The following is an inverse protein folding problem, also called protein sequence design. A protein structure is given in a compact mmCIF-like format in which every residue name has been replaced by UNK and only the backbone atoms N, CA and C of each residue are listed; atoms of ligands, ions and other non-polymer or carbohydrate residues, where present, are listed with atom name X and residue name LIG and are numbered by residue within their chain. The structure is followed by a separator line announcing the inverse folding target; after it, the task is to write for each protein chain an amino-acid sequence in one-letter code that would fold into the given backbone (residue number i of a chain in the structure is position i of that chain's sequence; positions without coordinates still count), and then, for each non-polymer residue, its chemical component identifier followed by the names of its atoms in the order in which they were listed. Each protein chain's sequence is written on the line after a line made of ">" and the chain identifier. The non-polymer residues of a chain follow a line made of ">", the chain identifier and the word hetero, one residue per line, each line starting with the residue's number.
data_IF_750577115040
#
_entry.id   IF_750577115040
#
_cell.length_a   1.000
_cell.length_b   1.000
_cell.length_c   1.000
_cell.angle_alpha   90.00
_cell.angle_beta   90.00
_cell.angle_gamma   90.00
#
_symmetry.space_group_name_H-M   'P 1'
#
loop_
_entity.id
_entity.type
_entity.pdbx_description
1 polymer ?
#
# COMPACT_ATOMS: atom_id res chain seq x y z
N UNK A 1 -20.82 -65.10 2.26
CA UNK A 1 -21.86 -66.11 2.44
C UNK A 1 -22.85 -65.43 3.00
N UNK A 2 -24.02 -65.25 2.14
CA UNK A 2 -25.43 -64.35 1.91
C UNK A 2 -25.30 -62.81 1.85
N UNK A 3 -26.06 -62.66 0.63
CA UNK A 3 -27.08 -62.24 0.59
C UNK A 3 -27.82 -60.83 1.08
N UNK A 4 -28.26 -59.54 0.41
CA UNK A 4 -28.76 -59.45 -0.91
C UNK A 4 -29.92 -59.06 -0.44
N UNK A 5 -30.84 -57.78 -1.28
CA UNK A 5 -31.81 -57.27 -1.32
C UNK A 5 -32.14 -56.09 -0.07
N UNK A 6 -32.94 -54.88 -0.69
CA UNK A 6 -33.29 -54.61 -2.08
C UNK A 6 -33.86 -53.09 -1.45
N UNK A 7 -34.05 -51.83 -2.47
CA UNK A 7 -34.17 -50.90 -3.33
C UNK A 7 -35.16 -49.95 -2.96
N UNK A 8 -35.46 -49.53 -4.08
CA UNK A 8 -36.20 -48.25 -4.44
C UNK A 8 -36.02 -46.55 -3.56
N UNK A 9 -35.67 -45.00 -4.10
CA UNK A 9 -36.48 -45.01 -5.28
C UNK A 9 -36.28 -43.58 -5.02
N UNK A 10 -35.23 -43.20 -6.10
CA UNK A 10 -35.97 -42.35 -6.73
C UNK A 10 -37.29 -41.57 -6.88
N UNK A 11 -37.12 -39.98 -6.39
CA UNK A 11 -37.86 -38.86 -6.97
C UNK A 11 -37.60 -37.68 -7.11
N UNK A 12 -37.60 -36.71 -8.26
CA UNK A 12 -37.23 -35.33 -8.30
C UNK A 12 -38.29 -34.82 -7.90
N UNK A 13 -38.23 -33.69 -7.57
CA UNK A 13 -38.67 -32.11 -7.81
C UNK A 13 -37.71 -31.37 -7.96
N UNK A 14 -38.00 -30.41 -9.17
CA UNK A 14 -37.42 -29.46 -9.25
C UNK A 14 -38.06 -28.12 -8.97
N UNK A 15 -37.95 -26.70 -8.06
CA UNK A 15 -38.19 -25.70 -7.68
C UNK A 15 -37.59 -24.73 -8.22
N UNK A 16 -37.73 -23.93 -9.84
CA UNK A 16 -37.22 -22.69 -10.02
C UNK A 16 -38.50 -21.75 -10.45
N UNK A 17 -38.08 -21.20 -9.17
CA UNK A 17 -38.73 -20.04 -9.41
C UNK A 17 -38.18 -18.78 -10.16
N UNK A 18 -39.03 -18.28 -11.59
CA UNK A 18 -38.28 -17.22 -12.05
C UNK A 18 -39.53 -16.00 -12.35
N UNK A 19 -39.30 -15.07 -12.07
CA UNK A 19 -40.33 -13.78 -12.00
C UNK A 19 -39.59 -13.32 -12.94
N UNK A 20 -40.08 -13.27 -14.20
CA UNK A 20 -39.74 -12.10 -15.08
C UNK A 20 -40.88 -11.34 -15.31
N UNK A 21 -40.77 -9.91 -15.01
CA UNK A 21 -41.97 -8.80 -15.41
C UNK A 21 -41.15 -7.73 -16.14
N UNK A 22 -41.22 -7.78 -17.42
CA UNK A 22 -40.65 -6.74 -18.48
C UNK A 22 -42.05 -5.79 -18.70
N UNK A 23 -42.25 -4.33 -18.26
CA UNK A 23 -43.16 -3.52 -19.18
C UNK A 23 -42.56 -2.10 -19.06
N UNK A 24 -41.42 -1.86 -20.06
CA UNK A 24 -41.43 -0.71 -20.87
C UNK A 24 -42.65 0.48 -20.31
N UNK A 25 -42.11 1.49 -19.78
CA UNK A 25 -42.85 2.98 -19.76
C UNK A 25 -41.38 4.35 -19.89
N UNK A 26 -41.73 4.27 -21.20
CA UNK A 26 -40.88 5.50 -22.12
C UNK A 26 -41.49 6.69 -21.19
N UNK A 27 -40.61 7.88 -21.61
CA UNK A 27 -40.51 9.28 -21.65
C UNK A 27 -41.30 9.67 -20.72
N UNK A 28 -40.81 10.65 -19.89
CA UNK A 28 -40.72 12.38 -19.95
C UNK A 28 -39.79 12.60 -19.13
N UNK A 29 -38.54 13.37 -20.00
CA UNK A 29 -38.36 14.96 -19.28
C UNK A 29 -39.21 15.84 -20.12
N UNK A 30 -39.18 16.92 -19.92
CA UNK A 30 -37.95 18.39 -18.74
C UNK A 30 -38.85 19.36 -18.28
N UNK A 31 -38.45 19.71 -17.16
CA UNK A 31 -38.99 21.13 -16.83
C UNK A 31 -37.50 21.91 -16.13
N UNK A 32 -36.85 22.52 -16.27
CA UNK A 32 -36.34 23.77 -16.16
C UNK A 32 -37.15 24.40 -14.92
N UNK A 33 -36.83 25.26 -13.73
CA UNK A 33 -36.52 26.30 -13.43
C UNK A 33 -35.51 26.66 -12.36
N UNK A 34 -35.25 27.96 -12.60
CA UNK A 34 -33.89 28.69 -11.49
C UNK A 34 -34.07 29.38 -10.45
N UNK A 35 -33.21 29.29 -9.80
CA UNK A 35 -32.85 30.34 -8.49
C UNK A 35 -31.91 30.97 -8.59
N UNK A 36 -31.76 32.37 -8.98
CA UNK A 36 -30.89 32.79 -9.16
C UNK A 36 -30.11 33.47 -6.83
N UNK A 37 -28.66 33.76 -7.28
CA UNK A 37 -28.01 34.55 -6.12
C UNK A 37 -28.84 35.76 -5.94
N UNK A 38 -28.98 36.71 -4.69
CA UNK A 38 -28.46 38.25 -4.65
C UNK A 38 -27.18 38.40 -4.22
N UNK A 39 -26.36 39.50 -4.64
CA UNK A 39 -25.42 39.88 -4.02
C UNK A 39 -26.05 40.93 -3.10
N UNK A 40 -26.00 40.99 -2.00
CA UNK A 40 -26.42 42.73 -1.53
C UNK A 40 -24.92 43.41 -0.71
N UNK A 41 -24.22 44.15 -1.67
CA UNK A 41 -23.53 44.90 -1.16
C UNK A 41 -24.48 46.11 -0.31
N UNK A 42 -23.58 46.45 0.78
CA UNK A 42 -23.86 47.76 1.23
C UNK A 42 -22.63 48.08 2.33
N UNK A 43 -22.01 48.89 1.58
CA UNK A 43 -21.49 50.40 1.81
C UNK A 43 -21.96 51.10 2.88
N UNK A 44 -21.99 51.73 4.31
CA UNK A 44 -22.36 52.86 4.56
C UNK A 44 -21.50 53.21 6.19
N UNK A 45 -20.21 54.22 5.77
CA UNK A 45 -19.52 54.80 6.36
C UNK A 45 -20.25 55.67 7.70
N UNK A 46 -19.16 55.90 8.96
CA UNK A 46 -19.04 57.29 9.31
C UNK A 46 -18.58 56.81 10.69
N UNK A 47 -17.07 56.64 10.91
CA UNK A 47 -16.29 58.27 11.09
C UNK A 47 -16.13 58.72 12.79
N UNK A 48 -15.36 58.65 13.46
CA UNK A 48 -15.27 59.89 14.58
C UNK A 48 -13.76 59.13 14.61
N UNK A 49 -12.43 60.10 14.02
CA UNK A 49 -12.04 61.46 15.11
C UNK A 49 -11.21 60.79 16.42
N UNK A 50 -9.91 61.85 16.80
CA UNK A 50 -8.94 62.31 16.00
C UNK A 50 -8.17 62.11 17.41
N UNK A 51 -6.58 62.43 16.92
CA UNK A 51 -5.51 63.70 17.58
C UNK A 51 -4.49 62.51 17.43
N UNK A 52 -2.93 62.70 16.75
CA UNK A 52 -2.47 63.77 16.99
C UNK A 52 -1.03 64.37 17.06
N UNK A 53 -0.19 64.94 16.69
CA UNK A 53 1.10 65.44 17.16
C UNK A 53 2.12 64.88 16.60
N UNK A 54 2.84 65.24 14.86
CA UNK A 54 3.61 66.10 14.67
C UNK A 54 4.91 65.47 14.75
N UNK A 55 5.65 65.55 13.40
CA UNK A 55 6.84 66.49 13.10
C UNK A 55 7.87 66.27 13.72
N UNK A 56 9.09 65.53 13.03
CA UNK A 56 10.50 66.63 12.30
C UNK A 56 10.94 65.50 11.35
N UNK A 57 11.47 66.37 10.54
CA UNK A 57 12.44 65.57 9.10
C UNK A 57 14.21 66.18 9.31
N UNK A 58 15.17 65.53 8.75
CA UNK A 58 16.28 65.15 8.78
C UNK A 58 17.44 64.70 9.52
N UNK A 59 18.34 64.39 9.38
CA UNK A 59 18.92 64.03 8.42
C UNK A 59 20.31 63.06 8.25
N UNK A 60 21.18 62.68 7.79
CA UNK A 60 22.66 62.40 7.69
C UNK A 60 23.42 62.00 8.99
N UNK A 61 23.91 60.63 8.35
CA UNK A 61 25.23 59.94 8.47
C UNK A 61 26.45 60.18 9.78
N UNK A 62 26.29 59.17 10.73
CA UNK A 62 28.13 58.94 10.97
C UNK A 62 27.90 57.32 10.95
N UNK A 63 28.89 56.17 10.01
CA UNK A 63 29.96 55.02 9.94
C UNK A 63 29.56 54.86 11.90
N UNK A 64 29.65 53.51 12.28
CA UNK A 64 30.83 52.24 12.06
C UNK A 64 30.22 50.47 12.01
N UNK A 65 30.65 50.34 10.60
CA UNK A 65 31.58 49.00 10.97
C UNK A 65 31.16 47.54 11.95
N UNK A 66 30.30 47.09 11.25
CA UNK A 66 30.45 45.64 11.47
C UNK A 66 30.59 44.52 10.38
N UNK A 67 31.82 43.83 10.30
CA UNK A 67 32.71 43.13 9.57
C UNK A 67 31.59 41.59 9.86
N UNK A 68 30.50 40.96 9.14
CA UNK A 68 30.46 39.50 8.85
C UNK A 68 30.67 39.20 7.35
N UNK A 69 31.40 38.42 7.22
CA UNK A 69 31.78 37.93 5.56
C UNK A 69 30.90 37.19 5.12
N UNK A 70 29.65 37.75 4.48
CA UNK A 70 28.99 36.69 3.67
C UNK A 70 29.74 36.91 2.30
N UNK A 71 30.53 35.76 1.88
CA UNK A 71 31.17 34.86 0.69
C UNK A 71 29.82 35.30 -0.42
N UNK A 72 29.30 36.32 -0.93
CA UNK A 72 28.58 36.07 -2.53
C UNK A 72 29.75 35.83 -3.19
N UNK A 73 29.92 33.80 -3.74
CA UNK A 73 30.45 33.57 -4.74
C UNK A 73 29.84 34.48 -6.00
N UNK A 74 30.30 35.79 -6.29
CA UNK A 74 30.01 36.41 -7.45
C UNK A 74 30.89 35.30 -9.26
N UNK A 75 29.44 34.68 -9.38
CA UNK A 75 29.87 34.10 -10.61
C UNK A 75 30.22 34.64 -11.89
N UNK A 76 31.35 34.80 -12.49
CA UNK A 76 32.20 35.14 -13.13
C UNK A 76 31.97 34.26 -14.87
N UNK A 77 30.76 33.88 -14.87
CA UNK A 77 30.89 33.32 -16.30
C UNK A 77 31.52 33.67 -17.27
N UNK A 78 32.53 33.11 -17.49
CA UNK A 78 33.49 33.53 -18.74
C UNK A 78 33.17 33.20 -19.73
N UNK A 79 32.38 33.16 -20.30
CA UNK A 79 32.09 32.99 -22.35
C UNK A 79 33.28 32.34 -22.82
N UNK A 80 33.40 31.20 -22.85
CA UNK A 80 34.65 30.34 -24.18
C UNK A 80 33.42 30.93 -25.11
N UNK A 81 34.26 30.94 -26.27
CA UNK A 81 33.84 31.13 -27.37
C UNK A 81 34.35 29.54 -28.08
N UNK A 82 33.04 28.85 -28.26
CA UNK A 82 32.54 27.27 -28.93
C UNK A 82 33.16 27.56 -30.36
N UNK A 83 33.80 26.71 -30.99
CA UNK A 83 34.14 26.10 -32.87
C UNK A 83 32.37 26.26 -33.51
N UNK A 84 32.55 26.95 -34.45
CA UNK A 84 31.18 27.05 -35.10
C UNK A 84 30.58 25.76 -35.62
N UNK A 85 29.29 25.35 -34.73
CA UNK A 85 28.25 24.70 -34.98
C UNK A 85 27.34 25.13 -35.04
N UNK A 86 26.61 25.32 -36.47
CA UNK A 86 25.49 25.93 -36.47
C UNK A 86 24.06 25.64 -35.80
N UNK A 87 24.45 24.91 -34.81
CA UNK A 87 23.22 23.59 -33.66
C UNK A 87 22.96 24.43 -32.37
N UNK A 88 22.07 24.76 -31.87
CA UNK A 88 22.36 25.32 -30.24
C UNK A 88 22.02 24.18 -29.68
N UNK A 89 23.43 24.35 -28.22
CA UNK A 89 23.88 23.50 -27.92
C UNK A 89 22.28 22.81 -27.03
N UNK A 90 22.30 21.28 -27.51
CA UNK A 90 21.19 20.23 -27.23
C UNK A 90 21.21 20.19 -25.43
N UNK A 91 20.09 20.44 -24.85
CA UNK A 91 19.92 20.19 -23.14
C UNK A 91 20.50 19.14 -22.78
N UNK A 92 21.46 18.86 -22.07
CA UNK A 92 21.45 17.69 -21.36
C UNK A 92 20.52 18.02 -20.11
N UNK A 93 19.63 16.66 -19.78
CA UNK A 93 18.86 17.20 -18.34
C UNK A 93 19.99 16.96 -17.50
N UNK A 94 19.76 17.65 -16.39
CA UNK A 94 20.94 17.03 -15.41
C UNK A 94 20.25 15.60 -14.57
N UNK A 95 21.85 15.04 -14.22
CA UNK A 95 21.26 13.49 -13.40
C UNK A 95 20.63 13.49 -11.96
N UNK A 96 19.39 12.92 -11.46
CA UNK A 96 18.59 12.97 -10.11
C UNK A 96 19.84 13.10 -9.24
N UNK A 97 19.98 14.15 -8.32
CA UNK A 97 21.30 14.22 -7.05
C UNK A 97 20.39 13.15 -6.68
N UNK A 98 21.53 12.64 -6.08
CA UNK A 98 22.04 11.41 -4.98
C UNK A 98 21.64 12.16 -3.80
N UNK A 99 21.18 12.23 -2.80
CA UNK A 99 21.41 12.90 -1.49
C UNK A 99 21.64 11.68 -0.59
N UNK A 100 22.79 11.77 -0.05
CA UNK A 100 23.38 11.48 1.10
C UNK A 100 23.18 12.01 1.92
N UNK A 101 22.34 11.89 3.20
CA UNK A 101 22.57 12.23 4.61
C UNK A 101 23.58 11.61 5.36
N UNK A 102 25.10 12.06 5.44
CA UNK A 102 26.54 11.41 5.92
C UNK A 102 26.07 11.81 7.29
N UNK A 103 25.31 12.80 8.06
CA UNK A 103 25.36 12.39 9.17
C UNK A 103 24.49 11.57 10.08
N UNK A 104 23.68 10.39 9.23
CA UNK A 104 22.77 9.40 9.15
C UNK A 104 23.96 8.39 9.55
N UNK A 105 24.59 7.72 10.84
CA UNK A 105 25.34 6.32 11.13
C UNK A 105 25.33 5.36 10.02
N UNK A 106 26.02 4.47 9.88
CA UNK A 106 25.93 3.36 9.43
C UNK A 106 25.49 2.13 10.01
N UNK A 107 24.92 2.10 11.48
CA UNK A 107 24.56 1.62 11.88
C UNK A 107 22.94 1.26 11.87
N UNK A 108 22.28 2.05 10.57
CA UNK A 108 20.77 2.39 10.34
C UNK A 108 20.48 1.03 9.35
N UNK A 109 21.27 1.06 8.15
CA UNK A 109 21.06 -0.18 7.35
C UNK A 109 20.57 -1.27 7.81
N UNK A 110 18.83 -1.29 7.55
CA UNK A 110 17.97 -2.09 7.89
C UNK A 110 18.22 -3.63 6.68
N UNK A 111 18.54 -4.28 7.54
CA UNK A 111 17.94 -5.86 7.16
C UNK A 111 16.58 -6.34 6.87
N UNK A 112 16.36 -6.73 5.61
CA UNK A 112 15.37 -7.18 5.49
C UNK A 112 15.29 -8.61 4.88
N UNK A 113 14.64 -9.35 5.51
CA UNK A 113 14.32 -10.67 5.11
C UNK A 113 13.26 -11.19 4.79
N UNK A 114 12.84 -11.38 3.47
CA UNK A 114 11.52 -11.51 3.33
C UNK A 114 10.85 -13.21 3.46
N UNK A 115 9.34 -13.18 4.55
CA UNK A 115 9.11 -13.90 4.94
C UNK A 115 8.86 -15.10 4.17
N UNK A 116 8.43 -15.50 3.56
CA UNK A 116 8.49 -16.49 2.55
C UNK A 116 9.94 -17.64 2.56
N UNK A 117 11.31 -16.94 2.89
CA UNK A 117 12.46 -17.41 3.44
C UNK A 117 12.38 -18.38 4.54
N UNK A 118 11.43 -18.48 5.27
CA UNK A 118 11.53 -18.54 6.84
C UNK A 118 10.20 -19.68 6.20
N UNK A 119 11.27 -21.25 6.88
CA UNK A 119 10.27 -22.54 6.59
C UNK A 119 9.03 -22.58 7.69
N UNK A 120 8.17 -22.83 7.77
CA UNK A 120 6.90 -23.78 9.02
C UNK A 120 7.46 -24.60 9.31
N UNK A 121 7.19 -24.60 11.11
CA UNK A 121 7.77 -25.46 11.99
C UNK A 121 6.91 -26.98 11.50
N UNK A 122 7.96 -27.69 10.91
CA UNK A 122 7.81 -28.83 10.39
C UNK A 122 8.64 -29.63 10.36
N UNK A 123 8.46 -30.95 10.86
CA UNK A 123 9.60 -32.02 10.77
C UNK A 123 9.95 -32.27 9.18
N UNK A 124 10.38 -31.78 8.41
CA UNK A 124 10.94 -31.97 6.87
C UNK A 124 12.17 -31.54 7.51
N UNK A 125 12.88 -32.63 6.12
CA UNK A 125 14.57 -32.59 5.90
C UNK A 125 15.28 -31.06 5.56
N UNK A 126 15.90 -30.76 6.40
CA UNK A 126 16.64 -29.17 5.91
C UNK A 126 16.61 -29.31 4.79
N UNK A 127 17.50 -30.15 3.97
CA UNK A 127 18.16 -30.49 2.91
C UNK A 127 16.94 -29.88 1.68
N UNK A 128 15.86 -29.89 1.82
CA UNK A 128 14.66 -29.59 0.79
C UNK A 128 14.93 -28.16 0.87
N UNK A 129 14.55 -27.22 1.88
CA UNK A 129 14.53 -25.70 2.25
C UNK A 129 15.94 -25.16 1.51
N UNK A 130 17.18 -25.94 1.51
CA UNK A 130 18.09 -26.01 1.24
C UNK A 130 17.95 -25.25 -0.48
N UNK A 131 17.63 -26.66 -0.78
CA UNK A 131 17.17 -26.42 -2.42
C UNK A 131 16.53 -25.53 -3.05
N UNK A 132 15.57 -26.17 -2.35
CA UNK A 132 14.52 -24.58 -2.40
C UNK A 132 14.49 -22.91 -2.39
N UNK A 133 15.24 -22.73 -1.61
CA UNK A 133 16.03 -21.44 -1.07
C UNK A 133 17.11 -21.13 -2.35
N UNK A 134 17.84 -22.37 -3.09
CA UNK A 134 18.97 -21.87 -3.83
C UNK A 134 18.23 -21.69 -5.29
N UNK A 135 16.96 -22.17 -5.68
CA UNK A 135 15.97 -21.92 -6.71
C UNK A 135 15.34 -20.83 -6.70
N UNK A 136 14.73 -20.27 -5.48
CA UNK A 136 14.03 -18.75 -5.20
C UNK A 136 15.12 -18.00 -5.46
N UNK A 137 16.41 -17.55 -5.11
CA UNK A 137 17.22 -16.99 -5.19
C UNK A 137 17.87 -16.79 -7.09
N UNK A 138 18.05 -18.05 -7.50
CA UNK A 138 17.96 -18.48 -8.90
C UNK A 138 16.89 -17.19 -9.56
N UNK A 139 15.69 -17.18 -8.92
CA UNK A 139 14.84 -16.76 -9.99
C UNK A 139 14.97 -14.91 -9.62
N UNK A 140 15.21 -14.93 -8.14
CA UNK A 140 15.43 -12.96 -7.93
C UNK A 140 16.52 -12.61 -8.61
N UNK A 141 17.01 -13.15 -9.08
CA UNK A 141 18.77 -12.76 -10.10
C UNK A 141 18.23 -12.71 -11.27
N UNK A 142 17.02 -13.12 -11.84
CA UNK A 142 16.11 -12.83 -13.34
C UNK A 142 15.21 -11.81 -12.54
N UNK A 143 14.22 -11.91 -11.86
CA UNK A 143 13.21 -11.07 -11.22
C UNK A 143 13.75 -10.01 -10.28
N UNK A 144 13.42 -9.12 -10.58
CA UNK A 144 13.97 -7.82 -9.18
C UNK A 144 12.90 -8.09 -8.10
N UNK A 145 12.89 -8.60 -7.08
CA UNK A 145 11.36 -8.71 -6.01
C UNK A 145 12.17 -7.92 -5.29
N UNK A 146 11.40 -6.42 -5.07
CA UNK A 146 11.37 -5.34 -3.94
C UNK A 146 10.82 -5.92 -2.93
N UNK A 147 11.34 -5.16 -1.76
CA UNK A 147 10.97 -5.22 -0.15
C UNK A 147 9.45 -4.68 -0.14
N UNK A 148 8.81 -5.15 0.42
CA UNK A 148 6.90 -4.62 0.46
C UNK A 148 6.16 -5.42 1.16
N UNK A 149 5.25 -4.78 1.95
CA UNK A 149 4.72 -5.26 3.04
C UNK A 149 3.08 -5.01 3.25
N UNK A 150 2.33 -5.77 3.78
CA UNK A 150 0.34 -6.17 3.82
C UNK A 150 0.20 -4.40 4.16
N UNK A 151 -0.55 -3.87 3.55
CA UNK A 151 -0.73 -2.32 3.33
C UNK A 151 0.06 -1.41 2.57
N UNK A 152 0.90 -1.91 1.31
CA UNK A 152 1.94 -1.29 0.39
C UNK A 152 0.86 -1.60 -1.01
N UNK A 153 0.86 -0.76 -1.92
CA UNK A 153 0.44 -0.35 -2.79
C UNK A 153 1.70 -0.84 -3.89
N UNK A 154 1.13 -2.13 -4.79
CA UNK A 154 2.06 -2.86 -5.76
C UNK A 154 1.60 -2.37 -7.34
N UNK A 155 2.09 -1.87 -8.19
CA UNK A 155 1.72 -2.52 -9.61
C UNK A 155 2.35 -3.64 -10.10
N UNK A 156 1.31 -5.09 -10.53
CA UNK A 156 2.66 -6.38 -11.18
C UNK A 156 2.18 -5.98 -12.08
N UNK A 157 3.16 -5.94 -13.24
CA UNK A 157 3.06 -6.62 -14.68
C UNK A 157 3.10 -8.04 -14.72
N UNK A 158 2.42 -8.90 -15.52
CA UNK A 158 1.89 -9.77 -15.57
C UNK A 158 1.92 -10.40 -17.32
N UNK A 159 2.55 -11.37 -17.76
CA UNK A 159 2.17 -11.85 -19.48
C UNK A 159 1.19 -12.58 -19.28
N UNK A 160 0.29 -12.15 -20.19
CA UNK A 160 -1.22 -13.16 -20.56
C UNK A 160 -1.51 -12.84 -21.94
N UNK A 161 -1.62 -14.15 -22.69
CA UNK A 161 -1.72 -14.80 -23.53
C UNK A 161 -3.19 -14.16 -24.32
N UNK A 162 -4.18 -13.97 -23.76
CA UNK A 162 -5.07 -13.14 -24.15
C UNK A 162 -5.89 -11.99 -24.00
N UNK A 163 -4.85 -11.14 -23.17
CA UNK A 163 -4.38 -9.74 -23.48
C UNK A 163 -4.21 -8.57 -24.32
N UNK A 164 -4.73 -8.30 -24.75
CA UNK A 164 -4.33 -7.01 -26.23
C UNK A 164 -2.50 -6.66 -26.51
N UNK A 165 -2.37 -6.56 -25.22
CA UNK A 165 -0.37 -6.34 -25.28
C UNK A 165 0.26 -7.40 -24.72
N UNK A 166 -0.63 -8.62 -24.94
CA UNK A 166 0.29 -9.93 -24.19
C UNK A 166 0.51 -9.61 -22.88
N UNK A 167 0.41 -8.79 -22.09
CA UNK A 167 0.41 -8.46 -21.30
C UNK A 167 -0.42 -7.36 -20.46
N UNK A 168 -0.54 -7.73 -18.79
CA UNK A 168 -1.46 -6.99 -18.21
C UNK A 168 -0.70 -6.13 -16.89
N UNK A 169 -1.13 -5.23 -16.48
CA UNK A 169 -0.83 -4.68 -15.67
C UNK A 169 -1.82 -4.24 -14.50
N UNK A 170 -1.77 -5.25 -13.30
CA UNK A 170 -2.67 -4.53 -11.73
C UNK A 170 -2.26 -3.50 -10.54
N UNK A 171 -2.93 -2.74 -10.79
CA UNK A 171 -2.27 -2.12 -9.57
C UNK A 171 -3.58 -2.07 -8.34
N UNK A 172 -2.78 -2.66 -7.13
CA UNK A 172 -3.89 -2.66 -5.82
C UNK A 172 -3.35 -2.59 -4.78
N UNK A 173 -3.97 -2.24 -3.35
CA UNK A 173 -3.06 -2.86 -1.93
C UNK A 173 -2.85 -4.09 -1.63
N UNK A 174 -1.70 -4.48 -1.39
CA UNK A 174 -1.20 -5.82 -1.01
C UNK A 174 -2.32 -6.51 0.62
N UNK A 175 -3.17 -7.47 0.60
CA UNK A 175 -4.29 -7.40 1.67
C UNK A 175 -3.52 -8.63 2.58
N UNK A 176 -3.14 -9.53 2.10
CA UNK A 176 -2.13 -10.71 2.09
C UNK A 176 -1.09 -11.23 1.61
N UNK A 177 -0.01 -11.27 2.75
CA UNK A 177 1.39 -12.63 2.28
C UNK A 177 0.80 -13.80 2.43
N UNK A 178 0.94 -14.95 1.90
CA UNK A 178 1.06 -15.98 2.20
C UNK A 178 2.00 -16.97 1.36
N UNK A 179 1.32 -18.56 1.73
CA UNK A 179 2.60 -19.45 1.36
C UNK A 179 4.17 -19.12 1.52
N UNK A 180 4.65 -20.11 1.37
CA UNK A 180 6.74 -20.57 1.57
C UNK A 180 7.12 -20.90 0.73
N UNK A 181 8.27 -20.78 0.36
CA UNK A 181 9.32 -21.08 -0.58
C UNK A 181 9.00 -20.53 -1.92
N UNK A 182 8.51 -21.56 -2.44
CA UNK A 182 8.31 -21.49 -4.20
C UNK A 182 7.03 -20.77 -4.38
N UNK A 183 6.26 -21.51 -3.74
CA UNK A 183 4.43 -21.17 -3.36
C UNK A 183 4.13 -20.37 -2.70
N UNK A 184 5.43 -19.04 -2.23
CA UNK A 184 5.00 -17.50 -1.49
C UNK A 184 3.69 -16.71 -2.59
N UNK A 185 2.33 -16.83 -2.02
CA UNK A 185 1.99 -16.01 -2.87
C UNK A 185 1.84 -14.79 -2.19
N UNK A 186 0.44 -13.57 -2.83
CA UNK A 186 0.55 -12.02 -1.95
C UNK A 186 -0.81 -11.88 -2.86
N UNK A 187 -2.14 -11.26 -2.13
CA UNK A 187 -3.47 -11.09 -3.14
C UNK A 187 -3.10 -9.17 -3.01
N UNK A 188 -3.77 -9.39 -4.04
CA UNK A 188 -3.71 -7.57 -4.77
C UNK A 188 -5.27 -7.40 -4.77
N UNK A 189 -5.70 -5.72 -3.81
CA UNK A 189 -7.32 -5.83 -3.93
C UNK A 189 -7.06 -4.43 -4.82
N UNK A 190 -7.90 -3.72 -5.73
CA UNK A 190 -8.73 -2.77 -5.97
C UNK A 190 -9.86 -2.87 -6.23
N UNK A 191 -10.93 -1.28 -6.21
CA UNK A 191 -11.83 -0.99 -6.64
C UNK A 191 -11.63 -0.36 -8.38
N UNK A 192 -12.38 -1.06 -9.25
CA UNK A 192 -12.08 -0.72 -10.33
C UNK A 192 -13.92 -0.37 -10.79
N UNK A 193 -14.32 0.26 -11.62
CA UNK A 193 -15.45 0.55 -11.97
C UNK A 193 -16.80 0.29 -11.05
N UNK A 194 -16.32 1.06 -9.40
CA UNK A 194 -16.84 0.29 -8.39
C UNK A 194 -17.02 -1.52 -8.15
N UNK A 195 -16.33 -2.28 -9.03
CA UNK A 195 -15.96 -3.48 -8.42
C UNK A 195 -14.84 -3.98 -8.31
N UNK A 196 -14.88 -4.45 -6.94
CA UNK A 196 -13.84 -4.65 -6.13
C UNK A 196 -13.45 -6.19 -6.86
N UNK A 197 -12.06 -6.17 -7.01
CA UNK A 197 -10.81 -7.04 -7.66
C UNK A 197 -10.27 -7.49 -6.82
N UNK A 198 -9.98 -8.24 -6.81
CA UNK A 198 -8.74 -9.00 -6.20
C UNK A 198 -8.31 -10.00 -7.07
N UNK A 199 -6.55 -10.42 -6.97
CA UNK A 199 -5.70 -10.88 -7.74
C UNK A 199 -4.90 -11.65 -7.25
N UNK A 200 -4.83 -12.88 -7.19
CA UNK A 200 -3.39 -13.56 -6.03
C UNK A 200 -2.33 -13.78 -7.29
N UNK A 201 -1.26 -13.34 -6.68
CA UNK A 201 0.03 -13.61 -7.55
C UNK A 201 0.50 -14.43 -6.65
N UNK A 202 1.48 -15.23 -7.50
CA UNK A 202 2.25 -16.30 -6.63
C UNK A 202 3.56 -15.75 -7.29
N UNK A 203 4.50 -15.01 -5.91
CA UNK A 203 5.62 -14.16 -6.54
C UNK A 203 6.93 -14.66 -7.23
N UNK A 204 7.01 -16.31 -7.21
CA UNK A 204 8.07 -16.94 -8.20
C UNK A 204 7.83 -17.05 -9.50
N UNK A 205 6.42 -17.05 -9.94
CA UNK A 205 5.76 -17.48 -11.31
C UNK A 205 6.65 -16.64 -12.62
N UNK A 206 6.55 -17.67 -13.49
CA UNK A 206 7.86 -17.41 -14.74
C UNK A 206 7.15 -16.15 -15.36
N UNK A 207 5.61 -16.39 -15.34
CA UNK A 207 4.52 -15.03 -16.10
C UNK A 207 5.14 -13.36 -15.45
N UNK A 208 5.32 -13.49 -14.34
CA UNK A 208 5.58 -12.33 -13.85
C UNK A 208 6.81 -11.45 -14.33
N UNK A 209 6.84 -9.80 -15.13
CA UNK A 209 7.91 -9.48 -15.51
C UNK A 209 8.53 -8.32 -15.11
N UNK A 210 7.29 -7.84 -14.26
CA UNK A 210 7.62 -6.50 -13.21
C UNK A 210 6.76 -6.29 -11.86
N UNK A 211 7.10 -6.30 -10.82
CA UNK A 211 7.03 -5.84 -9.46
C UNK A 211 7.45 -4.40 -9.17
N UNK A 212 6.40 -3.53 -8.94
CA UNK A 212 6.14 -2.00 -8.87
C UNK A 212 5.66 -1.64 -7.45
N UNK A 213 7.11 -1.58 -6.69
CA UNK A 213 5.92 -0.65 -5.38
C UNK A 213 5.71 0.66 -5.54
N UNK A 214 4.86 1.32 -5.32
CA UNK A 214 4.43 2.27 -5.89
C UNK A 214 4.09 3.21 -4.39
N UNK A 215 3.70 2.53 -3.25
CA UNK A 215 3.90 3.29 -2.03
C UNK A 215 4.24 1.89 -0.91
N UNK A 216 5.54 2.01 -0.48
CA UNK A 216 5.81 1.34 0.88
C UNK A 216 5.52 2.00 2.23
N UNK A 217 4.42 0.98 2.74
CA UNK A 217 3.92 1.53 4.23
C UNK A 217 3.23 0.40 4.52
N UNK A 218 3.23 0.66 5.87
CA UNK A 218 2.78 -1.06 6.78
C UNK A 218 1.49 -0.49 7.58
N UNK A 219 0.90 -1.66 7.44
CA UNK A 219 -0.71 -1.30 8.51
C UNK A 219 -0.46 -1.73 9.61
N UNK A 220 -1.39 -1.51 10.94
CA UNK A 220 -1.51 -2.32 12.01
C UNK A 220 -1.44 -3.60 12.23
N UNK A 221 -2.12 -3.93 10.84
CA UNK A 221 -2.58 -5.39 11.01
C UNK A 221 -1.48 -6.34 9.91
N UNK A 222 -1.30 -7.72 10.45
CA UNK A 222 -0.74 -8.36 8.86
C UNK A 222 -1.53 -8.93 7.78
N UNK A 223 -3.08 -8.63 8.14
CA UNK A 223 -3.83 -8.99 7.55
C UNK A 223 -5.36 -7.91 7.18
N UNK A 224 -5.09 -8.19 5.94
CA UNK A 224 -6.48 -6.82 5.68
C UNK A 224 -7.73 -7.13 4.70
N UNK A 225 -7.97 -8.56 5.03
CA UNK A 225 -8.84 -9.04 4.16
C UNK A 225 -9.89 -8.58 4.81
N UNK A 226 -10.42 -7.91 6.05
CA UNK A 226 -11.34 -7.18 6.45
C UNK A 226 -11.78 -6.18 5.53
N UNK A 227 -10.99 -5.67 4.17
CA UNK A 227 -11.05 -4.50 3.59
C UNK A 227 -12.34 -4.73 2.32
N UNK A 228 -12.64 -6.28 2.70
CA UNK A 228 -13.85 -7.01 1.66
C UNK A 228 -15.32 -5.69 2.62
N UNK A 229 -15.41 -6.14 3.63
CA UNK A 229 -16.93 -6.02 4.08
C UNK A 229 -16.61 -4.39 4.99
N UNK A 230 -15.23 -3.39 4.34
CA UNK A 230 -14.75 -2.21 4.82
C UNK A 230 -15.64 -1.77 3.40
N UNK A 231 -15.78 -0.08 3.49
CA UNK A 231 -16.00 1.16 3.05
C UNK A 231 -15.09 1.15 1.72
N UNK A 232 -15.48 1.40 0.67
CA UNK A 232 -14.78 1.11 -0.74
C UNK A 232 -13.74 2.44 -0.96
N UNK A 233 -13.96 3.33 -0.05
CA UNK A 233 -13.20 4.54 -0.29
C UNK A 233 -11.46 3.92 0.08
N UNK A 234 -11.33 2.86 1.06
CA UNK A 234 -10.19 2.47 2.04
C UNK A 234 -9.58 1.53 1.05
N UNK A 235 -10.32 0.68 -0.28
CA UNK A 235 -9.88 -0.21 -1.11
C UNK A 235 -9.66 0.35 -2.51
N UNK A 236 -9.99 1.48 -2.70
CA UNK A 236 -9.76 2.26 -4.30
C UNK A 236 -8.45 2.98 -4.31
N UNK A 237 -7.48 2.73 -6.02
CA UNK A 237 -6.48 2.56 -5.52
C UNK A 237 -6.57 3.41 -7.31
N UNK A 238 -5.84 4.18 -7.39
CA UNK A 238 -5.93 5.05 -8.68
C UNK A 238 -4.79 4.07 -9.54
N UNK A 239 -5.12 3.21 -10.36
CA UNK A 239 -4.48 2.57 -11.58
C UNK A 239 -3.15 3.01 -12.20
N UNK A 240 -3.19 5.06 -12.33
CA UNK A 240 -2.01 5.39 -12.84
C UNK A 240 -1.48 6.20 -11.78
N UNK A 241 -1.40 5.61 -10.40
CA UNK A 241 -0.62 6.28 -9.11
C UNK A 241 1.02 6.28 -9.52
N UNK A 242 1.71 7.38 -9.84
CA UNK A 242 2.98 7.56 -9.55
C UNK A 242 3.34 7.09 -8.74
N UNK A 243 4.84 5.98 -8.70
CA UNK A 243 5.68 5.69 -7.76
C UNK A 243 5.97 6.93 -6.22
N UNK A 244 5.98 6.48 -5.16
CA UNK A 244 6.62 8.15 -4.50
C UNK A 244 7.77 7.47 -3.47
N UNK A 245 8.94 8.41 -4.12
CA UNK A 245 10.07 8.00 -3.13
C UNK A 245 10.26 7.87 -1.86
N UNK A 246 11.02 6.42 -1.38
CA UNK A 246 10.94 6.44 -0.19
C UNK A 246 12.92 6.21 0.26
N UNK A 247 13.35 6.71 1.13
CA UNK A 247 14.29 6.36 1.53
C UNK A 247 14.69 4.67 2.02
N UNK A 248 16.12 4.03 1.62
CA UNK A 248 15.77 2.62 1.53
C UNK A 248 16.84 2.75 2.88
N UNK A 249 17.80 3.58 3.77
CA UNK A 249 17.75 3.40 5.03
C UNK A 249 17.17 3.62 6.37
N UNK A 250 15.67 4.48 5.71
CA UNK A 250 14.37 4.89 6.94
C UNK A 250 13.71 3.42 7.28
N UNK A 251 13.01 3.73 8.53
CA UNK A 251 12.48 2.52 8.85
C UNK A 251 10.97 2.64 8.30
N UNK A 252 10.20 1.48 7.92
CA UNK A 252 9.24 1.38 6.65
C UNK A 252 7.93 2.41 7.58
N UNK A 253 7.19 2.99 6.82
CA UNK A 253 6.39 4.28 7.87
C UNK A 253 4.98 3.01 7.88
N UNK A 254 4.17 3.09 9.24
CA UNK A 254 3.40 2.36 9.76
C UNK A 254 1.91 3.38 9.74
N UNK A 255 1.29 3.03 8.87
CA UNK A 255 -0.14 3.71 8.89
C UNK A 255 -0.88 3.43 9.91
N UNK A 256 -1.24 4.24 10.57
CA UNK A 256 -2.61 3.66 11.77
C UNK A 256 -3.80 3.86 11.31
N UNK A 257 -4.42 4.32 10.15
CA UNK A 257 -5.35 4.88 9.90
C UNK A 257 -6.44 3.24 10.38
N UNK A 258 -7.38 3.99 10.66
CA UNK A 258 -8.78 2.92 11.24
C UNK A 258 -9.85 2.86 10.59
N UNK A 259 -10.05 2.00 9.59
CA UNK A 259 -11.34 1.46 8.93
C UNK A 259 -12.73 1.84 9.20
N UNK A 260 -13.29 2.17 8.53
CA UNK A 260 -14.66 2.31 8.81
C UNK A 260 -15.62 1.01 7.86
N UNK A 261 -16.38 0.13 9.01
CA UNK A 261 -16.89 -1.04 8.02
C UNK A 261 -18.57 -0.64 7.41
N UNK A 262 -18.91 -1.71 6.69
CA UNK A 262 -20.58 -1.80 6.24
C UNK A 262 -21.01 -2.00 7.57
N UNK A 263 -22.76 -1.64 7.18
CA UNK A 263 -23.44 -2.59 8.19
C UNK A 263 -23.24 -3.68 8.07
N UNK A 264 -23.67 -5.02 9.34
CA UNK A 264 -23.51 -6.17 9.24
C UNK A 264 -24.93 -7.00 8.10
N UNK A 265 -24.59 -7.93 7.55
CA UNK A 265 -23.63 -9.19 7.92
C UNK A 265 -22.25 -9.12 7.06
N UNK A 266 -21.22 -9.40 8.02
CA UNK A 266 -19.74 -9.14 7.28
C UNK A 266 -19.51 -10.58 6.70
N UNK A 267 -18.43 -10.85 5.78
CA UNK A 267 -17.95 -12.18 5.56
C UNK A 267 -16.93 -13.12 6.54
N UNK A 268 -16.83 -12.34 7.81
CA UNK A 268 -16.53 -12.73 8.98
C UNK A 268 -16.70 -12.30 9.90
N UNK A 269 -16.68 -12.92 11.57
CA UNK A 269 -16.47 -12.15 12.64
C UNK A 269 -15.33 -12.00 13.25
N UNK A 270 -15.33 -10.39 12.72
CA UNK A 270 -14.01 -10.11 12.68
C UNK A 270 -13.65 -9.17 14.06
N UNK A 271 -14.79 -8.57 14.92
CA UNK A 271 -15.07 -8.17 16.20
C UNK A 271 -14.42 -9.56 17.64
N UNK A 272 -14.16 -10.79 16.87
CA UNK A 272 -13.63 -11.65 17.71
C UNK A 272 -12.16 -11.83 17.75
N UNK A 273 -11.57 -11.99 19.55
CA UNK A 273 -10.15 -11.69 19.69
C UNK A 273 -9.26 -12.53 18.88
N UNK A 274 -9.78 -14.01 18.27
CA UNK A 274 -9.22 -14.69 17.47
C UNK A 274 -8.23 -14.02 16.39
N UNK A 275 -8.64 -12.90 15.79
CA UNK A 275 -8.32 -12.64 14.37
C UNK A 275 -7.41 -11.52 14.80
N UNK A 276 -7.63 -10.59 16.20
CA UNK A 276 -6.37 -9.55 16.70
C UNK A 276 -6.34 -8.55 15.85
N UNK A 277 -7.23 -7.81 15.32
CA UNK A 277 -7.54 -6.67 14.57
C UNK A 277 -7.90 -5.36 15.53
N UNK A 278 -6.46 -4.67 14.89
CA UNK A 278 -6.72 -3.12 15.53
C UNK A 278 -6.96 -2.13 14.40
N UNK A 279 -6.50 -2.59 12.82
CA UNK A 279 -7.28 -1.31 12.34
C UNK A 279 -8.84 -1.09 11.92
N UNK A 280 -9.82 -1.91 12.55
CA UNK A 280 -10.75 -1.15 12.89
C UNK A 280 -11.36 -0.58 13.86
N UNK A 281 -12.50 0.79 13.22
CA UNK A 281 -13.11 1.09 14.07
C UNK A 281 -14.40 0.24 14.23
N UNK A 282 -14.23 -0.14 15.77
CA UNK A 282 -15.52 -1.00 16.15
C UNK A 282 -16.42 0.10 16.50
N UNK A 283 -16.39 1.05 17.19
CA UNK A 283 -16.81 2.08 18.13
C UNK A 283 -18.05 2.52 17.33
N UNK A 284 -17.72 3.02 16.01
CA UNK A 284 -18.92 2.99 14.89
C UNK A 284 -19.65 1.97 14.25
N UNK A 285 -19.21 0.61 14.72
CA UNK A 285 -19.88 -0.40 13.70
C UNK A 285 -20.47 -1.37 15.10
N UNK A 286 -20.29 -1.56 16.29
CA UNK A 286 -20.57 -2.25 17.36
C UNK A 286 -21.38 -1.72 18.49
N UNK A 287 -22.05 -1.75 19.34
CA UNK A 287 -22.05 -1.46 20.68
C UNK A 287 -21.37 -2.01 21.53
N UNK A 288 -21.70 -1.45 22.76
CA UNK A 288 -21.02 -2.52 23.55
C UNK A 288 -21.22 -3.68 24.21
N UNK A 289 -22.33 -3.73 24.01
CA UNK A 289 -23.06 -5.51 24.59
C UNK A 289 -22.71 -6.12 23.13
N UNK A 290 -22.47 -6.23 22.37
CA UNK A 290 -22.06 -7.07 21.05
C UNK A 290 -20.41 -7.44 21.13
N UNK A 291 -19.43 -6.15 22.13
CA UNK A 291 -18.46 -6.21 22.26
C UNK A 291 -17.63 -6.78 22.99
N UNK A 292 -18.56 -6.88 24.45
CA UNK A 292 -18.73 -7.72 25.52
C UNK A 292 -19.48 -9.48 25.13
N UNK A 293 -20.02 -9.26 24.55
CA UNK A 293 -20.32 -11.01 23.91
C UNK A 293 -19.15 -11.50 23.19
N UNK A 294 -18.73 -11.20 22.21
CA UNK A 294 -17.95 -10.96 21.29
C UNK A 294 -15.97 -11.49 22.39
N UNK A 295 -15.85 -10.55 23.25
CA UNK A 295 -14.53 -11.22 24.47
C UNK A 295 -15.29 -12.41 24.96
N UNK A 296 -16.62 -13.18 25.30
CA UNK A 296 -16.99 -14.36 25.59
C UNK A 296 -15.90 -15.48 25.08
N UNK A 297 -14.94 -15.29 23.86
CA UNK A 297 -14.44 -16.20 23.12
C UNK A 297 -13.29 -15.51 22.77
N UNK A 298 -12.58 -15.00 23.92
CA UNK A 298 -10.82 -14.38 24.05
C UNK A 298 -10.55 -16.10 24.66
N UNK A 299 -9.36 -16.12 24.81
CA UNK A 299 -8.55 -17.11 24.98
C UNK A 299 -7.15 -16.29 25.28
N UNK A 300 -7.14 -15.87 26.30
CA UNK A 300 -5.95 -14.86 27.31
C UNK A 300 -4.85 -15.97 27.52
N UNK A 301 -5.19 -17.02 27.90
CA UNK A 301 -3.93 -18.22 27.75
C UNK A 301 -2.81 -18.68 26.45
N UNK A 302 -3.60 -18.00 25.60
CA UNK A 302 -2.72 -18.41 24.05
C UNK A 302 -1.81 -17.45 23.91
N UNK A 303 -1.80 -16.14 24.72
CA UNK A 303 -0.23 -15.13 24.82
C UNK A 303 1.12 -15.41 25.71
N UNK A 304 0.52 -16.33 26.72
CA UNK A 304 1.42 -16.85 27.60
C UNK A 304 1.96 -18.45 27.39
N UNK A 305 1.18 -18.92 26.17
CA UNK A 305 1.73 -20.41 25.63
C UNK A 305 2.84 -19.73 24.47
N UNK A 306 4.26 -20.37 25.73
CA UNK A 306 5.11 -19.97 24.58
C UNK A 306 5.97 -21.31 24.27
N UNK A 307 5.29 -22.51 24.54
CA UNK A 307 5.34 -23.31 23.51
C UNK A 307 4.80 -23.66 21.91
N UNK A 308 3.84 -22.58 21.61
CA UNK A 308 3.07 -22.22 20.15
C UNK A 308 4.75 -21.21 19.72
N UNK A 309 5.18 -20.70 20.22
CA UNK A 309 5.86 -19.74 19.80
C UNK A 309 7.00 -20.30 19.32
N UNK A 310 7.42 -19.70 17.65
CA UNK A 310 8.44 -20.42 17.17
C UNK A 310 10.00 -19.29 16.90
N UNK A 311 11.01 -19.84 17.59
CA UNK A 311 12.21 -19.03 17.53
C UNK A 311 13.13 -19.15 16.40
N UNK A 312 12.54 -18.06 15.31
CA UNK A 312 13.53 -18.08 13.93
C UNK A 312 14.49 -17.51 14.26
N UNK A 313 15.12 -16.67 15.30
CA UNK A 313 16.97 -15.90 15.15
C UNK A 313 17.50 -16.61 14.87
N UNK A 314 17.74 -17.76 15.01
CA UNK A 314 18.96 -18.32 14.29
C UNK A 314 18.71 -18.85 12.98
N UNK A 315 17.57 -19.46 12.95
CA UNK A 315 17.48 -19.61 11.37
C UNK A 315 17.63 -18.66 10.42
N UNK A 316 16.96 -17.34 10.48
CA UNK A 316 16.86 -15.92 9.95
C UNK A 316 18.50 -15.48 10.00
N UNK A 317 19.43 -15.28 11.14
CA UNK A 317 20.87 -15.15 11.08
C UNK A 317 21.24 -15.82 9.65
N UNK A 318 21.02 -17.48 9.66
CA UNK A 318 21.48 -18.40 8.83
C UNK A 318 21.07 -18.42 7.66
N UNK A 319 20.00 -18.02 7.21
CA UNK A 319 18.90 -17.65 5.94
C UNK A 319 19.98 -16.70 5.02
N UNK A 320 19.82 -15.58 6.06
CA UNK A 320 20.09 -14.69 6.02
C UNK A 320 21.81 -14.33 4.79
N UNK A 321 22.86 -15.37 5.49
CA UNK A 321 24.18 -15.07 5.49
C UNK A 321 24.05 -16.35 3.91
N UNK A 322 23.50 -17.17 3.95
CA UNK A 322 23.45 -18.04 2.73
C UNK A 322 22.49 -17.20 1.41
N UNK A 323 21.50 -16.52 1.73
CA UNK A 323 21.27 -15.88 0.43
C UNK A 323 21.98 -14.32 0.51
N UNK A 324 22.80 -13.77 1.25
CA UNK A 324 23.47 -13.22 0.47
C UNK A 324 24.77 -13.60 -0.01
N UNK A 325 25.47 -14.89 0.58
CA UNK A 325 26.53 -15.46 -0.34
C UNK A 325 26.25 -15.90 -1.82
N UNK A 326 24.66 -16.23 -1.66
CA UNK A 326 24.20 -16.69 -3.00
C UNK A 326 23.65 -15.85 -4.25
N UNK A 327 23.86 -14.65 -3.47
CA UNK A 327 23.13 -13.25 -4.69
C UNK A 327 24.82 -13.05 -5.01
N UNK A 328 25.84 -13.13 -4.22
CA UNK A 328 26.88 -12.09 -4.41
C UNK A 328 27.76 -13.43 -5.59
N UNK A 329 27.05 -14.36 -5.79
CA UNK A 329 27.96 -14.86 -7.02
C UNK A 329 27.47 -14.84 -7.97
#
# INVERSE_FOLDING_TARGET
>A
MYNRRDSCAILWTIYFIADSNISRFNDICPTQLPYKFPCDNRRSDMAACAKGIDKFMFSLRLLRNLRLENERSISTSVCRLAPNSEEPPKFTPPSKPVIIDKTQSVASLRKFLSPEFIPPRQRTDPLKFSIERKDMIRRRKVLNIPEFYVGSILGVTMADTNASGKTNRFVGICIQRGGKGLGATFVLRNIIDNQGVEICYELYSPRIQKIDVLKLEKRLDDNLMYLRDAMPEYSTVDPDMKPIPFSPTGEVPVNKIKVRMRPKPWSKRWERPKFNVQGIRFDLSLTPEQMEHAQKWAQPWQEYDMLKEYGTSKLEGQILSEVQQEMSK
#
